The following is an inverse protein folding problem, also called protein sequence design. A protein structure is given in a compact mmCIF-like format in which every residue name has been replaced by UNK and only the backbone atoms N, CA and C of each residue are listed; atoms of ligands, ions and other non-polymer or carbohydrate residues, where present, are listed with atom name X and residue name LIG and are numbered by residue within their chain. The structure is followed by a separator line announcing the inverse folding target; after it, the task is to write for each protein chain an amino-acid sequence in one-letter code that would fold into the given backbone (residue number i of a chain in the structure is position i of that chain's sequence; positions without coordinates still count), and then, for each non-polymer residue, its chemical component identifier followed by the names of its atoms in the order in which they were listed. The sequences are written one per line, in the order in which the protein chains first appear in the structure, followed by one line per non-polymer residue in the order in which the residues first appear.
data_IF_106874498616
#
_entry.id   IF_106874498616
#
_cell.length_a   1.000
_cell.length_b   1.000
_cell.length_c   1.000
_cell.angle_alpha   90.00
_cell.angle_beta   90.00
_cell.angle_gamma   90.00
#
_symmetry.space_group_name_H-M   'P 1'
#
loop_
_entity.id
_entity.type
_entity.pdbx_description
1 polymer ?
#
# COMPACT_ATOMS: atom_id res chain seq x y z
N UNK A 1 -33.27 58.43 -41.37
CA UNK A 1 -33.22 57.94 -39.96
C UNK A 1 -34.61 56.71 -39.28
N UNK A 2 -35.67 56.82 -40.04
CA UNK A 2 -36.84 56.54 -39.27
C UNK A 2 -36.35 54.88 -39.52
N UNK A 3 -36.14 53.93 -40.64
CA UNK A 3 -35.79 52.82 -40.53
C UNK A 3 -35.08 51.73 -39.51
N UNK A 4 -33.77 52.81 -39.38
CA UNK A 4 -32.82 52.35 -38.22
C UNK A 4 -33.52 52.53 -36.54
N UNK A 5 -34.19 53.38 -36.38
CA UNK A 5 -34.90 53.13 -35.18
C UNK A 5 -36.39 52.38 -35.14
N UNK A 6 -36.67 51.85 -36.19
CA UNK A 6 -37.78 50.67 -36.28
C UNK A 6 -37.00 49.45 -36.41
N UNK A 7 -35.90 49.24 -36.47
CA UNK A 7 -34.88 47.99 -36.85
C UNK A 7 -34.55 48.16 -35.51
N UNK A 8 -34.36 49.21 -34.46
CA UNK A 8 -33.90 48.90 -32.78
C UNK A 8 -35.14 48.88 -32.13
N UNK A 9 -36.30 49.23 -33.05
CA UNK A 9 -37.57 48.71 -31.67
C UNK A 9 -37.77 47.02 -31.84
N UNK A 10 -37.58 46.85 -33.43
CA UNK A 10 -38.46 45.27 -33.26
C UNK A 10 -36.93 44.77 -32.90
N UNK A 11 -35.72 44.29 -32.49
CA UNK A 11 -34.94 43.69 -32.04
C UNK A 11 -34.81 44.10 -30.39
N UNK A 12 -35.61 45.03 -30.13
CA UNK A 12 -35.45 45.39 -28.35
C UNK A 12 -35.90 44.03 -27.42
N UNK A 13 -36.94 43.24 -27.61
CA UNK A 13 -37.45 42.11 -26.94
C UNK A 13 -36.58 40.65 -27.65
N UNK A 14 -37.06 39.90 -29.04
CA UNK A 14 -35.83 39.09 -29.35
C UNK A 14 -34.63 38.79 -29.08
N UNK A 15 -33.98 40.18 -29.58
CA UNK A 15 -32.59 40.40 -29.35
C UNK A 15 -32.18 40.42 -27.40
N UNK A 16 -32.76 40.77 -26.81
CA UNK A 16 -32.86 40.74 -25.26
C UNK A 16 -32.66 39.13 -24.97
N UNK A 17 -33.40 38.13 -25.88
CA UNK A 17 -34.06 36.50 -25.43
C UNK A 17 -32.62 36.27 -25.55
N UNK A 18 -32.40 36.32 -26.77
CA UNK A 18 -31.53 35.94 -27.70
C UNK A 18 -29.86 36.02 -27.06
N UNK A 19 -29.93 37.20 -26.35
CA UNK A 19 -28.22 37.64 -25.91
C UNK A 19 -28.39 36.54 -24.09
N UNK A 20 -29.72 37.06 -24.03
CA UNK A 20 -29.89 36.32 -22.42
C UNK A 20 -29.32 34.77 -22.75
N UNK A 21 -30.12 33.97 -23.87
CA UNK A 21 -30.01 32.79 -23.96
C UNK A 21 -28.02 32.47 -24.49
N UNK A 22 -27.33 33.29 -24.86
CA UNK A 22 -26.41 33.52 -25.04
C UNK A 22 -25.32 33.56 -24.23
N UNK A 23 -26.01 34.13 -23.40
CA UNK A 23 -25.00 34.76 -22.09
C UNK A 23 -25.43 33.41 -20.96
N UNK A 24 -26.45 32.40 -21.25
CA UNK A 24 -26.84 31.33 -19.99
C UNK A 24 -25.60 30.21 -20.59
N UNK A 25 -25.33 30.17 -22.05
CA UNK A 25 -24.69 28.83 -22.58
C UNK A 25 -23.63 29.17 -22.42
N UNK A 26 -22.83 30.29 -23.30
CA UNK A 26 -21.46 30.39 -23.23
C UNK A 26 -21.04 31.37 -22.59
N UNK A 27 -21.74 31.90 -21.21
CA UNK A 27 -21.19 32.89 -20.31
C UNK A 27 -21.18 34.27 -20.94
N UNK A 28 -20.86 35.44 -19.77
CA UNK A 28 -20.92 36.86 -20.35
C UNK A 28 -19.10 37.30 -19.53
N UNK A 29 -18.13 37.01 -20.54
CA UNK A 29 -17.06 37.33 -20.33
C UNK A 29 -16.43 38.77 -20.20
N UNK A 30 -17.71 39.55 -20.56
CA UNK A 30 -17.04 41.10 -19.47
C UNK A 30 -17.02 41.14 -18.08
N UNK A 31 -17.95 40.20 -17.76
CA UNK A 31 -18.06 40.28 -16.30
C UNK A 31 -16.84 39.91 -15.21
N UNK A 32 -15.98 39.12 -16.28
CA UNK A 32 -14.79 39.14 -15.69
C UNK A 32 -13.81 39.62 -15.41
N UNK A 33 -13.66 41.10 -16.43
CA UNK A 33 -12.53 42.34 -15.42
C UNK A 33 -13.18 42.88 -14.36
N UNK A 34 -13.96 43.05 -13.97
CA UNK A 34 -14.73 43.40 -12.70
C UNK A 34 -13.73 42.94 -11.14
N UNK A 35 -12.99 43.58 -11.19
CA UNK A 35 -13.06 43.13 -9.78
C UNK A 35 -13.65 42.73 -8.45
N UNK A 36 -13.54 42.32 -8.01
CA UNK A 36 -14.42 40.60 -6.86
C UNK A 36 -15.77 40.46 -7.48
N UNK A 37 -15.81 40.20 -9.01
CA UNK A 37 -17.44 39.62 -9.01
C UNK A 37 -16.97 38.33 -9.35
N UNK A 38 -15.81 37.46 -9.37
CA UNK A 38 -15.48 36.25 -9.29
C UNK A 38 -15.82 35.68 -8.08
N UNK A 39 -15.93 36.30 -6.74
CA UNK A 39 -16.18 36.07 -5.25
C UNK A 39 -17.97 35.26 -5.02
N UNK A 40 -18.74 35.86 -6.08
CA UNK A 40 -19.73 35.53 -6.32
C UNK A 40 -20.33 34.14 -7.22
N UNK A 41 -20.72 32.95 -6.31
CA UNK A 41 -20.66 31.88 -6.60
C UNK A 41 -21.94 31.98 -8.25
N UNK A 42 -22.98 32.77 -8.11
CA UNK A 42 -23.51 33.00 -9.10
C UNK A 42 -23.28 33.92 -10.06
N UNK A 43 -22.80 34.97 -10.01
CA UNK A 43 -21.79 35.87 -10.99
C UNK A 43 -20.90 34.69 -11.51
N UNK A 44 -20.20 34.08 -11.25
CA UNK A 44 -18.87 33.19 -11.60
C UNK A 44 -19.83 32.20 -12.67
N UNK A 45 -20.59 31.59 -11.95
CA UNK A 45 -20.93 30.97 -12.82
C UNK A 45 -21.75 31.13 -14.40
N UNK A 46 -22.32 32.37 -14.70
CA UNK A 46 -22.71 33.31 -15.76
C UNK A 46 -21.61 33.66 -16.50
N UNK A 47 -20.50 34.18 -15.94
CA UNK A 47 -18.94 34.33 -16.07
C UNK A 47 -18.60 33.10 -17.96
N UNK A 48 -18.55 32.12 -16.70
CA UNK A 48 -17.64 30.64 -17.24
C UNK A 48 -18.87 29.85 -18.21
N UNK A 49 -20.72 30.43 -18.28
CA UNK A 49 -21.45 29.76 -18.77
C UNK A 49 -21.61 28.40 -18.89
N UNK A 50 -22.76 27.95 -18.86
CA UNK A 50 -23.21 26.19 -18.73
C UNK A 50 -22.73 24.93 -19.01
N UNK A 51 -22.22 25.17 -20.74
CA UNK A 51 -21.59 24.23 -21.31
C UNK A 51 -20.26 24.13 -20.81
N UNK A 52 -19.24 25.24 -20.57
CA UNK A 52 -17.71 25.20 -20.06
C UNK A 52 -17.90 24.01 -19.06
N UNK A 53 -18.62 24.32 -18.20
CA UNK A 53 -18.98 24.19 -16.50
C UNK A 53 -19.56 22.34 -16.66
N UNK A 54 -20.77 22.25 -17.04
CA UNK A 54 -20.71 20.31 -17.30
C UNK A 54 -19.58 20.04 -18.24
N UNK A 55 -18.96 20.00 -19.57
CA UNK A 55 -17.94 19.56 -19.83
C UNK A 55 -16.75 18.77 -18.88
N UNK A 56 -16.50 20.05 -18.22
CA UNK A 56 -15.31 20.15 -17.36
C UNK A 56 -16.11 19.01 -16.21
N UNK A 57 -16.71 19.17 -15.87
CA UNK A 57 -17.71 17.84 -14.60
C UNK A 57 -17.72 16.69 -15.39
N UNK A 58 -17.83 16.70 -16.57
CA UNK A 58 -17.93 15.58 -17.60
C UNK A 58 -16.08 14.89 -17.78
N UNK A 59 -15.75 16.19 -17.68
CA UNK A 59 -13.90 15.57 -17.84
C UNK A 59 -13.49 14.99 -16.61
N UNK A 60 -13.59 15.44 -15.17
CA UNK A 60 -13.31 15.22 -14.10
C UNK A 60 -13.92 13.79 -13.56
N UNK A 61 -15.27 13.57 -13.76
CA UNK A 61 -15.91 12.35 -14.09
C UNK A 61 -15.25 10.78 -14.29
N UNK A 62 -14.67 11.68 -15.72
CA UNK A 62 -13.84 10.42 -16.96
C UNK A 62 -12.52 10.22 -15.93
N UNK A 63 -11.95 11.26 -15.43
CA UNK A 63 -10.28 11.01 -14.72
C UNK A 63 -10.42 10.41 -13.16
N UNK A 64 -11.58 10.42 -12.76
CA UNK A 64 -12.16 9.41 -11.53
C UNK A 64 -11.89 8.25 -12.02
N UNK A 65 -12.73 7.98 -13.02
CA UNK A 65 -12.45 6.52 -13.39
C UNK A 65 -11.57 5.89 -13.41
N UNK A 66 -10.49 6.54 -14.38
CA UNK A 66 -9.04 6.53 -14.77
C UNK A 66 -8.32 6.11 -13.43
N UNK A 67 -8.38 6.86 -12.08
CA UNK A 67 -7.90 6.84 -10.92
C UNK A 67 -8.11 5.78 -10.15
N UNK A 68 -9.69 5.78 -10.23
CA UNK A 68 -10.11 4.37 -9.69
C UNK A 68 -9.62 2.75 -10.10
N UNK A 69 -9.32 2.78 -11.76
CA UNK A 69 -8.89 1.87 -12.41
C UNK A 69 -7.14 0.94 -11.93
N UNK A 70 -6.60 2.82 -12.13
CA UNK A 70 -5.44 2.68 -11.54
C UNK A 70 -4.94 2.58 -10.35
N UNK A 71 -5.41 2.49 -9.33
CA UNK A 71 -5.68 1.86 -7.74
C UNK A 71 -5.77 0.61 -7.80
N UNK A 72 -6.70 -0.33 -8.48
CA UNK A 72 -7.60 -1.21 -8.40
C UNK A 72 -5.99 -1.62 -8.92
N UNK A 73 -5.49 -1.91 -10.09
CA UNK A 73 -4.30 -2.26 -10.76
C UNK A 73 -3.33 -2.69 -9.56
N UNK A 74 -2.59 -1.04 -9.47
CA UNK A 74 -1.48 -1.13 -8.36
C UNK A 74 -1.83 -1.88 -7.31
N UNK A 75 -3.09 -1.85 -6.75
CA UNK A 75 -3.74 -2.73 -5.63
C UNK A 75 -2.95 -4.21 -5.95
N UNK A 76 -4.04 -4.64 -7.24
CA UNK A 76 -3.69 -6.10 -6.98
C UNK A 76 -1.99 -6.33 -7.63
N UNK A 77 -1.65 -5.30 -7.96
CA UNK A 77 -0.02 -6.19 -8.21
C UNK A 77 0.74 -5.84 -6.52
N UNK A 78 0.22 -5.17 -6.11
CA UNK A 78 1.33 -4.88 -4.60
C UNK A 78 0.32 -6.30 -3.85
N UNK A 79 -0.45 -7.01 -4.03
CA UNK A 79 -1.19 -8.44 -3.36
C UNK A 79 -0.26 -9.49 -4.30
N UNK A 80 0.31 -9.25 -5.58
CA UNK A 80 0.61 -10.15 -6.18
C UNK A 80 2.20 -10.40 -6.13
N UNK A 81 2.83 -9.49 -5.87
CA UNK A 81 4.65 -9.49 -4.92
C UNK A 81 4.26 -9.99 -3.59
N UNK A 82 3.28 -9.43 -2.38
CA UNK A 82 2.98 -9.85 -1.37
C UNK A 82 2.98 -11.40 -1.64
N UNK A 83 2.48 -12.26 -2.04
CA UNK A 83 1.80 -13.25 -2.20
C UNK A 83 3.43 -14.08 -2.81
N UNK A 84 4.18 -13.77 -3.87
CA UNK A 84 5.62 -14.27 -4.15
C UNK A 84 6.47 -14.31 -3.19
N UNK A 85 6.23 -12.91 -2.58
CA UNK A 85 7.54 -12.84 -1.27
C UNK A 85 7.17 -13.75 0.17
N UNK A 86 5.60 -14.29 0.36
CA UNK A 86 5.41 -14.81 1.20
C UNK A 86 5.98 -17.05 0.48
N UNK A 87 5.48 -16.96 -0.95
CA UNK A 87 5.76 -17.96 -1.41
C UNK A 87 7.51 -18.25 -1.05
N UNK A 88 8.39 -17.18 -1.56
CA UNK A 88 9.40 -17.51 -1.16
C UNK A 88 9.98 -17.52 0.47
N UNK A 89 9.54 -16.71 1.27
CA UNK A 89 9.60 -16.75 2.38
C UNK A 89 9.10 -18.17 3.34
N UNK A 90 8.27 -18.81 2.51
CA UNK A 90 7.76 -20.13 3.40
C UNK A 90 8.71 -21.33 2.91
N UNK A 91 9.44 -21.20 1.47
CA UNK A 91 10.64 -21.94 1.36
C UNK A 91 11.74 -22.23 2.20
N UNK A 92 12.36 -21.23 2.01
CA UNK A 92 13.42 -20.88 3.43
C UNK A 92 13.06 -21.33 4.56
N UNK A 93 12.05 -21.28 5.69
CA UNK A 93 11.33 -21.06 6.43
C UNK A 93 11.30 -23.26 6.80
N UNK A 94 10.64 -23.79 5.68
CA UNK A 94 10.62 -25.13 5.32
C UNK A 94 11.91 -26.03 5.43
N UNK A 95 12.62 -25.38 4.53
CA UNK A 95 14.19 -25.27 4.59
C UNK A 95 14.70 -25.55 5.94
N UNK A 96 14.88 -24.90 6.31
CA UNK A 96 15.46 -24.03 8.02
C UNK A 96 14.65 -25.70 8.83
N UNK A 97 13.49 -25.85 8.60
CA UNK A 97 12.49 -26.67 9.64
C UNK A 97 13.81 -28.34 9.46
N UNK A 98 13.89 -28.56 8.15
CA UNK A 98 14.18 -30.05 7.97
C UNK A 98 15.80 -29.72 8.26
N UNK A 99 16.58 -28.56 8.22
CA UNK A 99 17.77 -28.77 8.72
C UNK A 99 18.04 -28.85 10.25
N UNK A 100 16.99 -28.14 10.92
CA UNK A 100 16.63 -28.47 12.52
C UNK A 100 16.41 -29.63 12.98
N UNK A 101 15.53 -30.16 12.01
CA UNK A 101 14.64 -31.66 12.52
C UNK A 101 16.32 -32.64 12.56
N UNK A 102 17.04 -32.61 11.36
CA UNK A 102 18.25 -33.27 10.95
C UNK A 102 19.37 -33.48 12.12
N UNK A 103 19.36 -31.77 12.54
CA UNK A 103 20.37 -31.72 13.91
C UNK A 103 20.20 -32.08 15.16
N UNK A 104 18.78 -32.26 15.51
CA UNK A 104 18.48 -32.98 16.92
C UNK A 104 18.55 -34.30 16.72
N UNK A 105 18.23 -34.63 15.34
CA UNK A 105 18.37 -36.34 15.52
C UNK A 105 19.81 -36.63 15.60
N UNK A 106 20.71 -35.99 14.71
CA UNK A 106 22.16 -36.34 15.56
C UNK A 106 23.13 -35.92 16.66
N UNK A 107 22.07 -35.26 16.64
CA UNK A 107 22.79 -34.78 18.41
C UNK A 107 21.66 -35.73 19.20
N UNK A 108 20.59 -36.35 19.54
CA UNK A 108 20.35 -37.39 20.02
C UNK A 108 21.37 -38.91 19.60
N UNK A 109 21.77 -39.03 18.63
CA UNK A 109 22.55 -40.05 18.52
C UNK A 109 23.96 -40.02 18.86
N UNK A 110 24.35 -38.64 18.75
CA UNK A 110 25.62 -38.43 19.32
C UNK A 110 25.54 -38.75 21.13
N UNK A 111 24.44 -38.47 21.59
CA UNK A 111 23.96 -38.51 23.14
C UNK A 111 24.44 -39.86 23.57
N UNK A 112 23.38 -40.69 22.47
CA UNK A 112 23.38 -41.92 23.01
C UNK A 112 24.93 -42.88 23.00
N UNK A 113 25.41 -42.18 22.01
CA UNK A 113 27.46 -43.31 21.10
C UNK A 113 27.69 -42.79 22.67
N UNK A 114 27.76 -40.76 23.25
CA UNK A 114 28.16 -40.79 24.31
C UNK A 114 27.97 -41.34 25.70
N UNK A 115 26.45 -41.53 25.70
CA UNK A 115 25.96 -42.61 27.03
C UNK A 115 26.73 -43.84 26.80
N UNK A 116 26.44 -44.79 26.04
CA UNK A 116 27.08 -45.87 25.73
C UNK A 116 28.86 -46.31 26.07
N UNK A 117 29.49 -45.04 25.18
CA UNK A 117 30.77 -45.17 25.29
C UNK A 117 31.27 -44.64 27.22
N UNK A 118 30.32 -44.06 27.86
CA UNK A 118 30.81 -43.75 28.85
C UNK A 118 30.70 -44.77 29.67
N UNK A 119 28.98 -45.58 29.75
CA UNK A 119 29.02 -46.91 30.16
C UNK A 119 29.99 -48.06 30.44
N UNK A 120 30.40 -48.17 28.94
CA UNK A 120 32.04 -49.26 28.76
C UNK A 120 33.28 -48.54 29.18
N UNK A 121 33.50 -47.07 29.57
CA UNK A 121 35.26 -47.06 30.03
C UNK A 121 34.42 -46.78 31.93
N UNK A 122 33.18 -46.69 32.53
CA UNK A 122 32.70 -47.03 33.69
C UNK A 122 33.14 -48.71 34.09
N UNK A 123 32.39 -49.85 33.39
CA UNK A 123 32.84 -50.61 33.41
C UNK A 123 34.31 -51.68 33.36
N UNK A 124 34.93 -50.73 32.18
CA UNK A 124 36.30 -50.78 32.45
C UNK A 124 37.13 -50.61 33.45
N UNK A 125 36.96 -49.48 34.46
CA UNK A 125 37.10 -48.64 35.43
C UNK A 125 37.09 -49.54 36.56
N UNK A 126 35.71 -49.99 36.72
CA UNK A 126 35.37 -50.83 37.55
C UNK A 126 36.24 -52.50 37.42
N UNK A 127 36.53 -53.14 36.64
CA UNK A 127 37.05 -54.19 36.36
C UNK A 127 38.85 -54.01 36.49
N UNK A 128 38.98 -52.57 36.59
CA UNK A 128 40.23 -52.25 36.98
C UNK A 128 40.68 -51.74 38.43
N UNK A 129 39.51 -52.10 39.55
CA UNK A 129 39.07 -51.54 40.61
C UNK A 129 39.14 -50.63 41.44
N UNK A 130 38.95 -49.31 40.23
CA UNK A 130 38.92 -48.17 40.31
C UNK A 130 37.12 -48.19 40.24
N UNK A 131 36.62 -47.07 41.60
CA UNK A 131 35.34 -46.91 41.17
C UNK A 131 34.68 -46.00 41.11
N UNK A 132 35.89 -44.87 41.33
CA UNK A 132 35.25 -43.59 40.40
C UNK A 132 36.49 -42.62 39.65
N UNK A 133 36.42 -41.82 38.81
CA UNK A 133 37.43 -40.85 38.79
C UNK A 133 37.91 -39.35 39.40
N UNK A 134 36.32 -39.04 39.70
CA UNK A 134 36.27 -37.63 40.38
C UNK A 134 35.98 -38.14 41.98
N UNK A 135 36.82 -38.14 42.81
CA UNK A 135 36.27 -37.78 44.51
C UNK A 135 36.23 -36.75 45.24
N UNK A 136 35.62 -36.96 45.90
CA UNK A 136 35.04 -35.54 46.66
C UNK A 136 36.47 -34.28 47.18
N UNK A 137 37.09 -35.06 46.78
CA UNK A 137 38.54 -34.04 46.96
C UNK A 137 38.32 -33.22 45.53
N UNK A 138 38.41 -33.96 44.33
CA UNK A 138 38.62 -33.62 42.72
C UNK A 138 37.41 -32.55 43.23
N UNK A 139 35.88 -33.05 43.38
CA UNK A 139 34.91 -32.48 42.89
C UNK A 139 35.03 -30.90 43.99
N UNK A 140 35.56 -30.93 45.14
CA UNK A 140 35.82 -29.93 45.82
C UNK A 140 36.24 -28.62 45.34
N UNK A 141 37.49 -29.49 44.88
CA UNK A 141 38.56 -27.87 44.03
C UNK A 141 38.15 -27.67 42.89
N UNK A 142 37.35 -28.82 41.74
CA UNK A 142 36.46 -27.97 40.32
C UNK A 142 35.35 -26.75 41.50
N UNK A 143 34.96 -27.55 42.45
CA UNK A 143 33.76 -26.10 42.80
C UNK A 143 34.24 -25.04 43.31
N UNK A 144 35.58 -25.34 44.06
CA UNK A 144 36.34 -23.93 44.58
C UNK A 144 37.52 -23.89 44.80
N UNK A 145 37.58 -23.15 43.49
CA UNK A 145 39.05 -23.10 42.73
C UNK A 145 40.03 -21.85 43.89
#
# INVERSE_FOLDING_TARGET
MTILVAILRSLGLPACIFLGMLAYYEGVPVLRDIPFADRSPVIRELIAGRVPTERAKAADDARKGYVIESEKIAAEARAARIEQERKAAQIVVDAYQVQLRNLLTIEELKNEQHQQEIADYEAKLKAAGRSRLVDDADRRFLLNP
#
